data_IF_423810984014
#
_entry.id   IF_423810984014
#
_cell.length_a   1.000
_cell.length_b   1.000
_cell.length_c   1.000
_cell.angle_alpha   90.00
_cell.angle_beta   90.00
_cell.angle_gamma   90.00
#
_symmetry.space_group_name_H-M   'P 1'
#
loop_
_entity.id
_entity.type
_entity.pdbx_description
1 polymer ?
#
# COMPACT_ATOMS: atom_id res chain seq x y z
N UNK A 1 -3.27 20.17 -2.31
CA UNK A 1 -5.45 19.06 -1.71
C UNK A 1 -5.49 18.11 -1.33
N UNK A 2 -6.09 17.43 -0.02
CA UNK A 2 -6.47 16.28 0.65
C UNK A 2 -6.75 15.18 0.06
N UNK A 3 -6.44 13.88 -0.13
CA UNK A 3 -6.73 12.84 -0.45
C UNK A 3 -8.31 13.01 -0.25
N UNK A 4 -9.15 12.00 -1.54
CA UNK A 4 -10.82 11.86 -1.56
C UNK A 4 -11.14 10.45 -1.40
N UNK A 5 -11.52 10.41 -0.47
CA UNK A 5 -12.22 9.09 0.18
C UNK A 5 -13.04 8.57 -0.99
N UNK A 6 -13.74 8.82 -1.28
CA UNK A 6 -14.66 8.84 -2.65
C UNK A 6 -13.97 8.21 -4.07
N UNK A 7 -12.58 8.66 -4.23
CA UNK A 7 -11.78 8.36 -5.69
C UNK A 7 -11.38 6.80 -5.24
N UNK A 8 -10.91 5.94 -5.59
CA UNK A 8 -10.20 5.12 -6.39
C UNK A 8 -8.78 5.29 -7.39
N UNK A 9 -7.70 5.55 -6.69
CA UNK A 9 -6.25 6.46 -7.07
C UNK A 9 -5.78 5.10 -8.26
N UNK A 10 -5.11 5.39 -9.14
CA UNK A 10 -4.49 4.77 -10.47
C UNK A 10 -2.96 5.23 -10.46
N UNK A 11 -2.28 5.81 -9.62
CA UNK A 11 -1.01 6.53 -9.39
C UNK A 11 -0.86 5.79 -8.11
N UNK A 12 0.60 5.37 -8.44
CA UNK A 12 1.66 5.83 -7.10
C UNK A 12 2.26 7.32 -6.88
N UNK A 13 2.65 8.07 -7.85
CA UNK A 13 2.58 9.05 -7.66
C UNK A 13 1.39 10.13 -6.81
N UNK A 14 0.27 10.17 -6.88
CA UNK A 14 -0.82 10.85 -5.99
C UNK A 14 -0.41 10.06 -4.99
N UNK A 15 -0.07 8.78 -4.71
CA UNK A 15 0.15 8.69 -2.66
C UNK A 15 1.48 9.34 -2.54
N UNK A 16 2.05 9.63 -3.49
CA UNK A 16 3.20 10.27 -2.33
C UNK A 16 3.05 11.55 -2.26
N UNK A 17 2.72 12.31 -3.43
CA UNK A 17 2.33 13.88 -3.76
C UNK A 17 0.76 14.17 -2.26
N UNK A 18 -0.20 13.46 -2.14
CA UNK A 18 -0.89 13.81 -1.34
C UNK A 18 -0.95 13.14 -0.14
N UNK A 19 0.31 12.54 0.94
CA UNK A 19 0.00 11.98 1.58
C UNK A 19 -1.04 10.73 2.19
N UNK A 20 -0.78 9.68 0.93
CA UNK A 20 -1.94 8.86 0.67
C UNK A 20 -1.71 7.60 2.10
N UNK A 21 -0.50 7.60 2.70
CA UNK A 21 -0.30 6.88 3.82
C UNK A 21 -1.58 6.43 4.55
N UNK A 22 -2.10 5.11 4.79
CA UNK A 22 -3.30 4.40 5.70
C UNK A 22 -4.99 5.04 5.16
N UNK A 23 -4.54 5.64 4.07
CA UNK A 23 -6.37 6.54 3.80
C UNK A 23 -6.55 6.29 2.38
N UNK A 24 -5.49 6.42 1.32
CA UNK A 24 -5.87 6.32 0.15
C UNK A 24 -6.01 5.05 -0.58
N UNK A 25 -7.26 4.95 -0.77
CA UNK A 25 -7.94 3.63 -1.84
C UNK A 25 -7.22 3.49 -3.50
N UNK A 26 -6.51 2.50 -3.60
CA UNK A 26 -5.59 2.63 -4.67
C UNK A 26 -6.02 1.08 -5.61
N UNK A 27 -6.28 1.46 -7.10
CA UNK A 27 -6.34 -0.13 -7.62
C UNK A 27 -4.67 -0.90 -7.04
N UNK A 28 -4.69 -2.00 -7.76
CA UNK A 28 -3.74 -3.65 -7.68
C UNK A 28 -2.39 -2.62 -8.12
N UNK A 29 -2.81 -2.35 -9.14
CA UNK A 29 -1.36 -1.44 -9.89
C UNK A 29 -0.61 -0.27 -8.96
N UNK A 30 -1.66 0.81 -9.10
CA UNK A 30 -1.44 1.36 -7.79
C UNK A 30 -0.45 1.05 -6.72
N UNK A 31 -0.89 0.61 -5.70
CA UNK A 31 -0.57 0.01 -4.88
C UNK A 31 0.90 -0.80 -4.94
N UNK A 32 1.07 -1.78 -5.78
CA UNK A 32 2.10 -2.43 -6.33
C UNK A 32 3.63 -1.83 -6.01
N UNK A 33 2.98 -0.49 -7.55
CA UNK A 33 4.04 0.38 -7.62
C UNK A 33 4.42 1.65 -6.37
N UNK A 34 3.53 1.86 -5.68
CA UNK A 34 3.88 2.24 -4.27
C UNK A 34 4.98 1.33 -3.52
N UNK A 35 4.51 0.21 -3.13
CA UNK A 35 5.40 -0.87 -2.50
C UNK A 35 6.67 -0.95 -3.43
N UNK A 36 6.85 -0.65 -5.10
CA UNK A 36 7.94 -0.76 -5.56
C UNK A 36 9.15 0.38 -5.18
N UNK A 37 8.13 1.49 -4.97
CA UNK A 37 9.09 2.61 -5.28
C UNK A 37 9.67 3.31 -4.06
N UNK A 38 8.68 2.55 -2.61
CA UNK A 38 8.99 2.98 -0.98
C UNK A 38 10.30 3.41 -0.97
N UNK A 39 11.29 2.34 -0.96
CA UNK A 39 12.70 2.44 -0.36
C UNK A 39 13.35 3.33 -1.34
N UNK A 40 13.58 3.60 -2.49
CA UNK A 40 13.82 4.81 -3.24
C UNK A 40 13.47 5.99 -2.64
N UNK A 41 12.70 6.09 -1.84
CA UNK A 41 11.60 7.36 -1.20
C UNK A 41 12.01 7.55 0.13
N UNK A 42 12.81 6.63 0.94
CA UNK A 42 12.95 6.49 2.49
C UNK A 42 11.66 6.15 3.08
N UNK A 43 11.21 5.46 2.69
CA UNK A 43 9.62 4.20 3.35
C UNK A 43 9.97 3.25 3.07
N UNK A 44 9.60 2.45 4.19
CA UNK A 44 8.81 1.46 4.03
C UNK A 44 7.66 0.89 4.47
N UNK A 45 7.31 0.03 3.71
CA UNK A 45 5.54 -0.78 3.81
C UNK A 45 5.36 -1.81 5.28
N UNK A 46 4.58 -0.56 6.43
CA UNK A 46 4.39 -1.24 7.08
C UNK A 46 3.21 -2.58 7.15
N UNK A 47 2.43 -2.22 6.77
CA UNK A 47 0.70 -2.71 6.10
C UNK A 47 0.10 -2.45 4.71
N UNK A 48 -0.20 -3.85 4.86
CA UNK A 48 -1.30 -3.48 3.26
C UNK A 48 -2.46 -3.87 4.05
N UNK A 49 -3.75 -2.97 3.32
CA UNK A 49 -5.22 -3.37 3.31
C UNK A 49 -6.13 -3.39 2.23
N UNK A 50 -6.49 -4.72 1.90
CA UNK A 50 -7.27 -4.80 0.87
C UNK A 50 -8.90 -4.93 0.66
N UNK A 51 -9.52 -4.47 -0.03
CA UNK A 51 -10.76 -5.04 -0.38
C UNK A 51 -11.47 -4.73 -1.14
N UNK A 52 -12.65 -4.74 -1.58
CA UNK A 52 -13.71 -4.57 -3.12
C UNK A 52 -14.22 -3.04 -2.70
N UNK A 53 -14.19 -1.98 -4.21
CA UNK A 53 -14.44 -0.90 -4.53
C UNK A 53 -15.50 -0.97 -5.04
N UNK A 54 -16.50 -0.41 -4.19
CA UNK A 54 -17.93 -0.10 -4.72
C UNK A 54 -19.10 0.84 -5.74
N UNK A 55 -17.73 1.52 -6.11
CA UNK A 55 -18.09 2.74 -6.66
C UNK A 55 -19.14 4.07 -6.37
N UNK A 56 -19.09 4.60 -5.67
CA UNK A 56 -17.93 4.99 -4.55
C UNK A 56 -18.45 4.14 -3.47
N UNK A 57 -17.07 3.47 -2.84
CA UNK A 57 -17.39 2.63 -1.46
C UNK A 57 -16.52 1.96 -1.45
N UNK A 58 -15.80 1.56 0.15
CA UNK A 58 -14.75 0.81 0.25
C UNK A 58 -14.81 -0.16 1.21
N UNK A 59 -15.06 -2.06 0.78
CA UNK A 59 -15.22 -2.65 1.79
C UNK A 59 -13.94 -3.88 2.31
N UNK A 60 -13.57 -3.08 3.78
CA UNK A 60 -12.75 -3.54 3.67
C UNK A 60 -13.11 -4.82 4.68
N UNK A 61 -11.64 -5.87 3.94
CA UNK A 61 -11.75 -7.38 4.13
C UNK A 61 -10.53 -7.87 4.94
N UNK A 62 -10.76 -8.49 5.87
CA UNK A 62 -10.13 -8.74 7.12
C UNK A 62 -9.37 -10.36 6.54
N UNK A 63 -9.50 -10.88 5.62
CA UNK A 63 -8.58 -11.95 5.03
C UNK A 63 -7.57 -11.50 3.59
N UNK A 64 -7.53 -10.07 3.95
CA UNK A 64 -6.97 -9.29 2.21
C UNK A 64 -5.73 -8.67 3.95
N UNK A 65 -5.34 -8.82 4.75
CA UNK A 65 -4.36 -7.82 5.93
C UNK A 65 -3.30 -8.38 5.72
N UNK A 66 -2.06 -7.45 5.31
CA UNK A 66 -0.37 -7.96 5.66
C UNK A 66 -0.02 -7.12 6.29
N UNK A 67 0.65 -7.49 7.27
CA UNK A 67 1.69 -6.70 8.15
C UNK A 67 3.20 -6.98 8.10
N UNK A 68 3.80 -6.27 7.89
CA UNK A 68 5.66 -6.17 7.79
C UNK A 68 6.12 -7.41 9.10
N UNK A 69 6.54 -8.15 8.64
CA UNK A 69 7.44 -9.31 9.39
C UNK A 69 8.33 -8.73 11.04
N UNK A 70 9.06 -7.35 10.75
CA UNK A 70 10.03 -6.79 11.31
C UNK A 70 9.25 -5.10 11.57
N UNK A 71 9.14 -4.52 12.71
CA UNK A 71 8.70 -3.20 12.59
C UNK A 71 10.26 -2.32 13.75
N UNK A 72 11.04 -1.42 12.88
CA UNK A 72 11.10 -1.36 11.93
C UNK A 72 12.16 -2.34 11.24
N UNK A 73 12.06 -2.98 9.80
CA UNK A 73 12.96 -3.79 9.59
C UNK A 73 14.34 -2.94 9.11
N UNK A 74 15.26 -4.22 9.28
CA UNK A 74 17.01 -3.52 9.25
C UNK A 74 16.61 -2.82 7.65
N UNK A 75 17.59 -1.96 7.29
CA UNK A 75 17.68 -1.31 5.85
C UNK A 75 18.11 -1.95 4.80
N UNK A 76 18.87 -3.35 5.38
CA UNK A 76 19.47 -3.86 3.73
C UNK A 76 18.02 -4.76 3.96
N UNK A 77 16.99 -5.28 4.68
CA UNK A 77 16.07 -5.87 4.28
C UNK A 77 14.69 -5.23 4.30
N UNK A 78 14.91 -4.15 3.75
CA UNK A 78 13.44 -3.03 3.35
C UNK A 78 13.31 -3.50 1.92
N UNK A 79 14.08 -3.49 1.21
CA UNK A 79 13.66 -3.93 -0.27
C UNK A 79 12.91 -5.55 -0.65
N UNK A 80 13.33 -5.78 0.52
CA UNK A 80 12.38 -7.60 0.16
C UNK A 80 11.56 -7.62 0.75
N UNK A 81 11.42 -6.62 2.24
CA UNK A 81 9.97 -6.18 3.15
C UNK A 81 9.09 -5.67 1.90
N UNK A 82 9.57 -4.82 0.83
CA UNK A 82 8.43 -3.75 0.52
C UNK A 82 8.14 -5.02 -1.08
N UNK A 83 9.05 -5.79 -1.44
CA UNK A 83 8.78 -6.69 -2.51
C UNK A 83 7.70 -7.93 -1.90
N UNK A 84 7.66 -8.33 -0.63
CA UNK A 84 6.83 -9.05 -0.45
C UNK A 84 5.48 -8.20 0.23
N UNK A 85 5.14 -7.32 0.51
CA UNK A 85 4.14 -6.90 0.34
C UNK A 85 3.43 -6.54 -0.81
N UNK A 86 4.59 -5.77 -1.77
CA UNK A 86 3.70 -6.40 -3.44
C UNK A 86 3.43 -7.55 -3.86
N UNK A 87 4.16 -8.48 -3.47
CA UNK A 87 3.77 -10.11 -3.98
C UNK A 87 2.58 -10.38 -3.13
N UNK A 88 2.55 -10.05 -1.75
CA UNK A 88 1.13 -10.50 -1.42
C UNK A 88 -0.20 -9.78 -1.92
N UNK A 89 0.00 -8.16 -2.58
CA UNK A 89 -1.26 -7.77 -3.03
C UNK A 89 -1.25 -8.28 -3.97
N UNK A 90 -0.49 -8.41 -5.49
CA UNK A 90 -0.19 -9.40 -6.17
C UNK A 90 -1.28 -10.72 -6.15
N UNK A 91 -0.92 -11.66 -4.83
CA UNK A 91 -1.93 -12.68 -4.67
C UNK A 91 -3.27 -12.39 -4.38
N UNK A 92 -3.79 -11.69 -3.95
CA UNK A 92 -5.24 -11.37 -3.45
C UNK A 92 -5.97 -10.83 -4.88
N UNK A 93 -5.18 -10.39 -6.18
CA UNK A 93 -5.77 -9.51 -6.99
C UNK A 93 -7.24 -9.83 -7.58
N UNK A 94 -7.00 -11.51 -7.37
CA UNK A 94 -8.64 -12.12 -8.09
C UNK A 94 -9.77 -11.72 -7.49
N UNK A 95 -9.71 -11.96 -5.78
CA UNK A 95 -10.55 -11.38 -5.00
C UNK A 95 -10.63 -9.84 -4.62
N UNK A 96 -10.21 -9.51 -4.75
CA UNK A 96 -9.99 -7.99 -3.92
C UNK A 96 -9.20 -6.80 -5.47
N UNK A 97 -10.11 -5.38 -5.36
CA UNK A 97 -9.79 -4.41 -6.46
C UNK A 97 -9.11 -3.32 -6.04
N UNK A 98 -8.74 -2.92 -4.45
CA UNK A 98 -9.01 -1.88 -3.91
C UNK A 98 -7.84 -2.20 -2.64
N UNK A 99 -6.87 -1.47 -2.63
CA UNK A 99 -5.58 -1.13 -1.57
C UNK A 99 -5.22 -0.12 -0.65
N UNK A 100 -5.45 -0.44 0.28
CA UNK A 100 -4.62 0.83 1.09
C UNK A 100 -3.00 0.16 1.83
N UNK A 101 -2.28 1.25 1.42
CA UNK A 101 -0.96 1.37 1.89
C UNK A 101 -0.28 1.55 3.11
N UNK A 102 0.03 1.24 4.18
CA UNK A 102 0.24 2.19 5.05
C UNK A 102 2.31 2.02 5.01
N UNK A 103 2.50 3.03 4.87
CA UNK A 103 4.10 3.23 4.90
C UNK A 103 4.57 4.38 6.02
N UNK A 104 5.96 3.86 6.38
CA UNK A 104 6.77 4.67 7.58
C UNK A 104 8.21 5.60 7.06
N UNK A 105 8.65 6.11 7.73
CA UNK A 105 9.95 6.73 7.27
C UNK A 105 11.17 5.73 8.05
N UNK A 106 11.93 5.06 6.79
CA UNK A 106 12.92 4.48 7.92
C UNK A 106 13.47 5.25 8.63
N UNK A 107 13.95 4.38 9.18
CA UNK A 107 15.06 5.07 10.94
C UNK A 107 16.27 4.56 10.72
N UNK A 108 17.24 5.57 10.84
CA UNK A 108 18.32 5.21 10.53
C UNK A 108 19.28 5.05 12.12
#
# INVERSE_FOLDING_TARGET
MPVNLATRYTSSNAYFSLGGSVKMRMTTQAAIAVCSEAAERGLVVARIEGGIWHNPGFEARIDCIWDSAEYPPKVDAINTNNLAAANFIHAQERDYDVFIVTTIPMIN
#
